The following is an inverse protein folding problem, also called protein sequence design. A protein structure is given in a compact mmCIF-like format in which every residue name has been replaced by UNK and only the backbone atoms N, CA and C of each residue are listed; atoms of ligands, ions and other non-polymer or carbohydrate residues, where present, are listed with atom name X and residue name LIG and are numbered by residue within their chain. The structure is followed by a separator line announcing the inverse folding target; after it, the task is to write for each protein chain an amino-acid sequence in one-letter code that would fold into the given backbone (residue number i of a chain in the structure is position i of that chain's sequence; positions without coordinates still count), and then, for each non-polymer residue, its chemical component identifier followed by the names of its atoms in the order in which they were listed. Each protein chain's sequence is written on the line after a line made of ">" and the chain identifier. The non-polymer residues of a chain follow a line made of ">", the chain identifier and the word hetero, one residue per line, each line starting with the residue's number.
data_IF_823318312902
#
_entry.id   IF_823318312902
#
_cell.length_a   1.000
_cell.length_b   1.000
_cell.length_c   1.000
_cell.angle_alpha   90.00
_cell.angle_beta   90.00
_cell.angle_gamma   90.00
#
_symmetry.space_group_name_H-M   'P 1'
#
loop_
_entity.id
_entity.type
_entity.pdbx_description
1 polymer ?
#
# COMPACT_ATOMS: atom_id res chain seq x y z
N UNK A 1 16.69 -26.22 -4.44
CA UNK A 1 16.10 -25.81 -5.58
C UNK A 1 14.81 -26.30 -5.40
N UNK A 2 13.82 -25.36 -5.20
CA UNK A 2 12.46 -25.25 -5.55
C UNK A 2 12.09 -23.90 -5.62
N UNK A 3 11.94 -23.50 -7.15
CA UNK A 3 11.56 -21.93 -7.33
C UNK A 3 9.90 -22.56 -7.32
N UNK A 4 9.58 -21.25 -6.51
CA UNK A 4 8.46 -20.72 -6.51
C UNK A 4 8.17 -19.96 -7.81
N UNK A 5 7.56 -21.02 -8.77
CA UNK A 5 6.88 -20.51 -10.24
C UNK A 5 5.75 -19.45 -9.70
N UNK A 6 6.19 -17.81 -9.42
CA UNK A 6 5.01 -16.75 -9.40
C UNK A 6 4.15 -17.20 -10.53
N UNK A 7 2.89 -18.04 -10.63
CA UNK A 7 1.84 -18.47 -11.85
C UNK A 7 1.52 -17.12 -12.00
N UNK A 8 1.84 -16.39 -13.23
CA UNK A 8 1.41 -15.30 -14.06
C UNK A 8 0.21 -15.69 -15.09
N UNK A 9 -0.87 -16.14 -14.37
CA UNK A 9 -1.97 -16.32 -14.91
C UNK A 9 -2.58 -15.39 -15.77
N UNK A 10 -2.68 -15.77 -17.13
CA UNK A 10 -2.87 -14.93 -17.95
C UNK A 10 -4.38 -14.16 -17.54
N UNK A 11 -3.88 -12.86 -17.80
CA UNK A 11 -4.85 -11.66 -17.58
C UNK A 11 -5.65 -11.54 -19.11
N UNK A 12 -6.93 -12.62 -19.17
CA UNK A 12 -8.14 -12.02 -19.70
C UNK A 12 -8.46 -10.89 -19.47
N UNK A 13 -9.02 -9.66 -20.06
CA UNK A 13 -10.27 -9.02 -19.55
C UNK A 13 -11.03 -9.26 -18.13
N UNK A 14 -10.93 -9.29 -16.91
CA UNK A 14 -11.78 -9.22 -15.80
C UNK A 14 -12.47 -8.79 -15.72
N UNK A 15 -13.78 -8.67 -16.00
CA UNK A 15 -15.09 -8.10 -15.94
C UNK A 15 -15.21 -8.88 -14.73
N UNK A 16 -15.15 -8.09 -13.39
CA UNK A 16 -16.61 -8.43 -12.27
C UNK A 16 -17.51 -7.62 -12.83
N UNK A 17 -19.07 -8.10 -12.78
CA UNK A 17 -20.08 -8.59 -13.22
C UNK A 17 -20.25 -9.12 -14.41
N UNK A 18 -21.28 -9.22 -14.91
CA UNK A 18 -21.98 -9.78 -16.52
C UNK A 18 -22.86 -8.49 -16.85
N UNK A 19 -23.62 -7.60 -15.94
CA UNK A 19 -24.86 -6.96 -16.21
C UNK A 19 -23.91 -5.46 -16.12
N UNK A 20 -24.47 -4.24 -17.59
CA UNK A 20 -24.28 -3.27 -17.08
C UNK A 20 -25.37 -2.38 -15.72
N UNK A 21 -24.70 -1.52 -15.31
CA UNK A 21 -25.45 -1.25 -14.31
C UNK A 21 -26.66 -0.71 -14.77
N UNK A 22 -27.64 -0.18 -15.10
CA UNK A 22 -28.88 0.96 -14.96
C UNK A 22 -29.36 1.82 -13.76
N UNK A 23 -29.84 2.65 -14.77
CA UNK A 23 -29.86 4.07 -13.40
C UNK A 23 -31.08 3.99 -12.66
N UNK A 24 -31.73 3.19 -12.60
CA UNK A 24 -33.12 2.20 -12.01
C UNK A 24 -33.01 1.24 -11.23
N UNK A 25 -31.83 0.91 -11.48
CA UNK A 25 -31.13 -0.90 -10.63
C UNK A 25 -29.89 0.14 -9.36
N UNK A 26 -29.44 0.88 -10.06
CA UNK A 26 -28.82 1.89 -8.91
C UNK A 26 -29.62 2.74 -7.98
N UNK A 27 -30.77 2.88 -8.39
CA UNK A 27 -31.59 3.55 -7.21
C UNK A 27 -32.33 2.90 -6.21
N UNK A 28 -32.61 1.42 -7.10
CA UNK A 28 -33.33 0.59 -6.28
C UNK A 28 -31.90 0.04 -4.87
N UNK A 29 -30.77 0.28 -5.32
CA UNK A 29 -29.40 -0.08 -4.58
C UNK A 29 -29.11 0.89 -3.53
N UNK A 30 -29.28 2.29 -3.94
CA UNK A 30 -29.52 3.08 -2.74
C UNK A 30 -30.26 2.69 -1.85
N UNK A 31 -31.42 2.91 -2.34
CA UNK A 31 -32.43 2.94 -1.38
C UNK A 31 -33.12 1.82 -0.29
N UNK A 32 -31.99 0.49 -0.93
CA UNK A 32 -31.58 -0.36 -0.25
C UNK A 32 -30.25 -0.20 0.62
N UNK A 33 -29.15 0.66 -0.02
CA UNK A 33 -28.14 0.88 0.65
C UNK A 33 -28.60 1.71 2.31
N UNK A 34 -29.68 2.77 2.29
CA UNK A 34 -30.03 3.84 2.76
C UNK A 34 -31.08 2.61 4.07
N UNK A 35 -31.75 1.37 3.97
CA UNK A 35 -32.19 0.26 4.63
C UNK A 35 -31.30 -0.63 5.07
N UNK A 36 -30.22 -0.81 4.15
CA UNK A 36 -29.26 -1.77 4.76
C UNK A 36 -28.18 -1.40 5.94
N UNK A 37 -28.26 -2.16 7.39
CA UNK A 37 -27.26 -2.26 8.04
C UNK A 37 -25.83 -1.74 7.68
N UNK A 38 -24.78 -1.94 6.60
CA UNK A 38 -23.88 -1.43 6.09
C UNK A 38 -23.71 -0.59 4.84
N UNK A 39 -23.31 0.12 4.17
CA UNK A 39 -23.86 1.09 3.10
C UNK A 39 -22.21 0.56 2.40
N UNK A 40 -21.14 0.50 2.96
CA UNK A 40 -19.89 -0.27 2.56
C UNK A 40 -19.99 -1.29 1.84
N UNK A 41 -20.98 -2.68 2.20
CA UNK A 41 -21.08 -3.94 1.66
C UNK A 41 -22.13 -4.04 0.61
N UNK A 42 -22.61 -3.16 0.73
CA UNK A 42 -23.59 -2.99 -0.75
C UNK A 42 -22.75 -2.31 -1.93
N UNK A 43 -21.80 -1.54 -1.76
CA UNK A 43 -20.83 -1.28 -2.76
C UNK A 43 -20.07 -2.57 -3.24
N UNK A 44 -19.37 -3.28 -2.27
CA UNK A 44 -18.85 -4.38 -2.43
C UNK A 44 -19.50 -4.92 -3.58
N UNK A 45 -20.93 -5.61 -2.75
CA UNK A 45 -21.83 -6.35 -3.87
C UNK A 45 -22.23 -5.15 -5.16
N UNK A 46 -22.07 -4.42 -5.08
CA UNK A 46 -22.48 -3.98 -6.35
C UNK A 46 -21.32 -4.30 -7.25
N UNK A 47 -20.37 -4.58 -6.89
CA UNK A 47 -18.77 -4.26 -7.43
C UNK A 47 -18.82 -6.02 -7.95
N UNK A 48 -19.83 -6.95 -7.57
CA UNK A 48 -19.68 -7.89 -7.51
C UNK A 48 -20.49 -8.64 -8.80
N UNK A 49 -21.17 -7.82 -9.02
CA UNK A 49 -22.60 -8.16 -9.59
C UNK A 49 -22.78 -7.21 -10.94
N UNK A 50 -22.49 -6.23 -10.96
CA UNK A 50 -22.50 -5.03 -12.35
C UNK A 50 -21.05 -4.56 -12.61
N UNK A 51 -21.07 -4.30 -14.15
CA UNK A 51 -19.54 -3.85 -14.27
C UNK A 51 -19.93 -2.18 -14.50
N UNK A 52 -19.49 -1.62 -13.37
CA UNK A 52 -19.55 -0.23 -12.72
C UNK A 52 -18.08 0.44 -13.33
N UNK A 53 -18.92 1.38 -14.04
CA UNK A 53 -17.72 2.46 -14.56
C UNK A 53 -17.93 3.56 -13.16
N UNK A 54 -16.87 3.68 -12.67
CA UNK A 54 -16.73 4.70 -11.62
C UNK A 54 -16.97 5.81 -11.62
N UNK A 55 -16.74 6.61 -13.19
CA UNK A 55 -17.15 7.78 -13.52
C UNK A 55 -18.83 7.94 -13.77
N UNK A 56 -19.18 6.66 -14.06
CA UNK A 56 -20.50 6.52 -14.01
C UNK A 56 -21.58 6.29 -12.94
N UNK A 57 -20.48 5.53 -11.80
CA UNK A 57 -21.56 5.48 -10.75
C UNK A 57 -21.00 6.89 -9.92
N UNK A 58 -20.12 7.81 -10.43
CA UNK A 58 -19.84 9.31 -10.05
C UNK A 58 -20.46 10.29 -10.33
N UNK A 59 -21.22 10.32 -11.73
CA UNK A 59 -21.56 11.16 -12.34
C UNK A 59 -23.07 10.69 -12.07
N UNK A 60 -23.97 9.51 -11.68
CA UNK A 60 -24.96 9.25 -11.31
C UNK A 60 -25.43 9.64 -9.94
N UNK A 61 -24.34 9.52 -8.97
CA UNK A 61 -24.33 10.39 -7.80
C UNK A 61 -24.69 11.42 -7.60
N UNK A 62 -23.34 12.13 -8.49
CA UNK A 62 -23.81 13.66 -8.71
C UNK A 62 -24.89 14.03 -9.24
N UNK A 63 -25.41 13.30 -10.37
CA UNK A 63 -27.19 13.46 -10.98
C UNK A 63 -28.32 13.48 -9.91
N UNK A 64 -27.82 12.48 -9.07
CA UNK A 64 -29.25 12.74 -8.14
C UNK A 64 -28.71 14.10 -7.03
N UNK A 65 -27.55 14.63 -6.66
CA UNK A 65 -27.27 15.81 -5.90
C UNK A 65 -26.07 16.60 -6.25
N UNK A 66 -27.25 18.12 -7.31
CA UNK A 66 -26.18 18.54 -8.58
C UNK A 66 -25.15 19.85 -7.60
N UNK A 67 -24.57 19.89 -6.60
CA UNK A 67 -23.48 20.49 -6.38
C UNK A 67 -22.02 20.03 -5.90
N UNK A 68 -21.53 19.74 -6.87
CA UNK A 68 -20.14 19.41 -7.08
C UNK A 68 -19.16 20.13 -7.92
N UNK A 69 -18.72 20.83 -8.15
CA UNK A 69 -17.50 21.78 -8.78
C UNK A 69 -16.08 21.37 -8.55
N UNK A 70 -15.11 19.69 -9.40
CA UNK A 70 -13.84 20.06 -9.55
C UNK A 70 -13.12 19.45 -11.01
N UNK A 71 -12.54 20.05 -10.69
CA UNK A 71 -11.46 20.19 -11.49
C UNK A 71 -10.59 19.38 -12.61
N UNK A 72 -10.38 18.93 -13.84
CA UNK A 72 -10.26 17.75 -14.45
C UNK A 72 -8.96 17.01 -14.40
N UNK A 73 -7.87 17.35 -13.32
CA UNK A 73 -6.93 16.65 -13.28
C UNK A 73 -6.65 15.80 -11.70
N UNK A 74 -8.05 15.67 -11.30
CA UNK A 74 -7.70 15.11 -9.71
C UNK A 74 -8.90 13.56 -10.15
N UNK A 75 -8.76 12.61 -11.15
CA UNK A 75 -9.43 11.76 -11.15
C UNK A 75 -8.69 10.05 -10.79
N UNK A 76 -8.11 10.37 -9.86
CA UNK A 76 -7.24 8.79 -9.30
C UNK A 76 -7.88 8.79 -8.05
N UNK A 77 -8.76 9.64 -6.91
CA UNK A 77 -9.26 9.83 -5.65
C UNK A 77 -10.20 8.90 -5.51
N UNK A 78 -10.19 7.66 -5.20
CA UNK A 78 -10.84 7.03 -4.30
C UNK A 78 -12.31 7.57 -3.94
N UNK A 79 -13.29 6.54 -4.10
CA UNK A 79 -14.74 6.59 -4.08
C UNK A 79 -15.16 7.29 -2.56
N UNK A 80 -14.96 8.99 -2.29
CA UNK A 80 -15.72 9.64 -1.37
C UNK A 80 -16.64 9.89 -1.81
N UNK A 81 -17.53 9.36 -2.07
CA UNK A 81 -19.07 9.70 -2.39
C UNK A 81 -20.46 9.56 -1.42
N UNK A 82 -20.41 11.06 -0.45
CA UNK A 82 -21.39 11.09 0.35
C UNK A 82 -20.92 12.31 1.62
N UNK A 83 -20.05 12.58 1.49
CA UNK A 83 -19.49 13.34 3.11
C UNK A 83 -20.32 14.96 2.83
N UNK A 84 -21.21 15.57 2.07
CA UNK A 84 -21.96 16.60 1.90
C UNK A 84 -22.97 16.32 2.33
N UNK A 85 -23.48 15.32 2.18
CA UNK A 85 -25.47 14.88 2.53
C UNK A 85 -25.50 13.57 3.37
N UNK A 86 -24.53 12.94 4.34
CA UNK A 86 -24.76 12.25 5.13
C UNK A 86 -25.00 10.33 4.87
N UNK A 87 -23.75 10.46 3.23
CA UNK A 87 -23.22 9.25 3.21
C UNK A 87 -22.10 8.96 3.45
N UNK A 88 -21.50 8.99 4.99
CA UNK A 88 -20.36 8.38 5.70
C UNK A 88 -20.17 6.92 4.87
N UNK A 89 -19.53 6.54 4.07
CA UNK A 89 -19.41 5.49 3.61
C UNK A 89 -18.05 5.09 3.89
N UNK A 90 -17.75 4.62 4.64
CA UNK A 90 -16.52 4.40 5.72
C UNK A 90 -16.07 2.73 5.88
N UNK A 91 -14.96 2.20 5.25
CA UNK A 91 -14.97 0.64 5.45
C UNK A 91 -14.69 0.56 7.11
N UNK A 92 -14.34 1.37 7.47
CA UNK A 92 -14.18 0.84 9.34
C UNK A 92 -15.40 0.37 10.15
N UNK A 93 -16.45 0.75 9.19
CA UNK A 93 -17.23 0.45 10.16
C UNK A 93 -17.97 -1.28 9.37
N UNK A 94 -16.64 -1.65 8.80
CA UNK A 94 -17.49 -3.29 7.86
C UNK A 94 -17.17 -4.07 9.41
N UNK A 95 -17.98 -4.99 9.42
CA UNK A 95 -17.54 -6.12 10.14
C UNK A 95 -16.76 -7.60 9.84
N UNK A 96 -16.30 -7.76 10.19
CA UNK A 96 -15.15 -9.35 10.17
C UNK A 96 -16.21 -10.08 9.75
N UNK A 97 -17.48 -10.38 10.41
CA UNK A 97 -18.14 -11.63 9.89
C UNK A 97 -19.27 -11.57 8.66
N UNK A 98 -18.77 -9.75 7.90
CA UNK A 98 -19.86 -9.70 6.77
C UNK A 98 -18.65 -9.74 5.97
N UNK A 99 -17.62 -9.49 6.17
CA UNK A 99 -15.95 -9.57 5.14
C UNK A 99 -15.57 -10.80 5.21
N UNK A 100 -15.44 -11.90 5.91
CA UNK A 100 -14.46 -12.70 6.20
C UNK A 100 -14.91 -13.63 4.77
N UNK A 101 -16.29 -14.12 4.52
CA UNK A 101 -16.63 -15.09 3.35
C UNK A 101 -16.40 -14.50 1.88
N UNK A 102 -15.82 -13.13 1.38
CA UNK A 102 -15.80 -12.37 0.38
C UNK A 102 -14.31 -13.30 0.08
N UNK A 103 -13.43 -13.48 1.08
CA UNK A 103 -11.89 -13.80 0.80
C UNK A 103 -11.75 -15.03 1.22
N UNK A 104 -13.17 -16.24 1.33
CA UNK A 104 -13.02 -17.27 1.77
C UNK A 104 -12.56 -17.99 2.92
N UNK A 105 -13.05 -17.05 3.51
CA UNK A 105 -12.48 -16.84 5.26
C UNK A 105 -13.70 -17.25 6.34
N UNK A 106 -13.92 -18.13 7.23
CA UNK A 106 -14.99 -18.41 8.10
C UNK A 106 -14.52 -17.43 9.34
N UNK A 107 -15.79 -16.73 9.73
CA UNK A 107 -15.48 -15.52 10.35
C UNK A 107 -15.69 -15.81 11.93
N UNK A 108 -16.35 -17.11 12.16
CA UNK A 108 -16.26 -17.69 13.43
C UNK A 108 -14.80 -17.93 13.71
N UNK A 109 -14.07 -18.42 13.13
CA UNK A 109 -12.43 -18.80 13.04
C UNK A 109 -11.65 -17.91 13.15
N UNK A 110 -12.34 -16.30 13.16
CA UNK A 110 -11.20 -14.26 13.73
C UNK A 110 -10.34 -14.85 13.02
N UNK A 111 -10.13 -14.59 12.03
CA UNK A 111 -9.16 -15.06 11.19
C UNK A 111 -7.84 -16.15 11.89
N UNK A 112 -7.87 -17.43 11.88
CA UNK A 112 -6.91 -17.92 12.44
C UNK A 112 -6.79 -19.31 11.09
N UNK A 113 -7.78 -19.15 10.55
CA UNK A 113 -8.08 -19.80 9.15
C UNK A 113 -6.95 -19.08 7.52
N UNK A 114 -6.38 -18.19 8.14
CA UNK A 114 -5.81 -16.92 7.23
C UNK A 114 -5.01 -17.78 6.49
N UNK A 115 -4.82 -17.93 5.65
CA UNK A 115 -3.37 -18.74 5.05
C UNK A 115 -2.20 -17.56 5.00
N UNK A 116 -1.14 -18.26 5.58
CA UNK A 116 -0.07 -17.84 5.85
C UNK A 116 0.98 -17.46 4.43
N UNK A 117 1.71 -16.56 4.03
CA UNK A 117 2.99 -16.27 3.09
C UNK A 117 3.74 -15.44 3.87
N UNK A 118 5.06 -16.31 3.88
CA UNK A 118 6.56 -15.61 4.36
C UNK A 118 6.76 -14.08 3.68
N UNK A 119 6.70 -13.23 4.75
CA UNK A 119 6.93 -11.64 4.48
C UNK A 119 9.23 -11.65 4.49
N UNK A 120 9.51 -11.25 3.23
CA UNK A 120 11.27 -11.24 4.16
C UNK A 120 11.30 -9.46 4.56
N UNK A 121 12.39 -9.41 4.48
CA UNK A 121 13.25 -8.38 4.60
C UNK A 121 13.98 -8.20 3.55
N UNK A 122 13.95 -6.61 3.57
CA UNK A 122 14.81 -6.22 2.42
C UNK A 122 15.46 -4.90 2.56
N UNK A 123 16.56 -5.63 2.95
CA UNK A 123 18.08 -4.51 3.68
C UNK A 123 18.06 -3.29 3.15
N UNK A 124 18.06 -1.91 4.10
CA UNK A 124 18.23 -1.05 3.59
C UNK A 124 19.62 -0.56 3.81
N UNK A 125 20.19 0.70 3.22
CA UNK A 125 21.78 1.15 3.42
C UNK A 125 21.77 1.60 5.02
N UNK A 126 22.61 1.61 5.89
CA UNK A 126 23.09 1.52 7.10
C UNK A 126 22.92 3.45 7.20
N UNK A 127 23.18 4.02 6.15
CA UNK A 127 22.91 5.98 6.11
C UNK A 127 21.69 6.25 5.96
N UNK A 128 20.74 5.52 5.24
CA UNK A 128 19.12 5.98 5.34
C UNK A 128 18.83 5.32 6.21
N UNK A 129 19.12 4.01 7.31
CA UNK A 129 18.53 4.06 8.56
C UNK A 129 19.01 4.97 9.76
N UNK A 130 20.01 5.48 9.73
CA UNK A 130 20.16 6.60 10.68
C UNK A 130 19.90 7.60 9.99
N UNK A 131 19.07 8.15 8.77
CA UNK A 131 18.45 9.04 8.42
C UNK A 131 17.44 8.88 9.18
N UNK A 132 16.40 7.91 8.52
CA UNK A 132 15.03 7.50 8.94
C UNK A 132 15.19 7.60 11.16
N UNK A 133 15.63 7.11 11.87
CA UNK A 133 16.12 7.33 12.89
C UNK A 133 15.87 8.87 13.53
N UNK A 134 16.88 9.74 12.67
CA UNK A 134 17.25 10.77 12.71
C UNK A 134 15.64 11.87 12.57
N UNK A 135 14.80 11.55 11.30
CA UNK A 135 13.72 11.73 11.55
C UNK A 135 12.51 11.03 12.47
N UNK A 136 12.72 10.25 12.93
CA UNK A 136 11.69 9.64 14.38
C UNK A 136 12.22 10.22 15.65
N UNK A 137 13.54 11.07 16.06
CA UNK A 137 14.36 11.39 16.83
C UNK A 137 13.09 13.13 16.79
N UNK A 138 13.16 13.40 15.71
CA UNK A 138 12.48 14.95 14.87
C UNK A 138 10.79 14.84 15.79
N UNK A 139 9.93 13.71 15.58
CA UNK A 139 8.38 13.19 16.06
C UNK A 139 8.91 13.31 17.31
N UNK A 140 9.32 12.06 17.71
CA UNK A 140 9.45 12.22 19.56
C UNK A 140 9.86 13.39 19.88
N UNK A 141 11.03 14.51 19.67
CA UNK A 141 11.12 16.08 20.28
C UNK A 141 9.84 16.88 20.35
N UNK A 142 9.07 16.29 18.92
CA UNK A 142 7.86 17.09 18.86
C UNK A 142 6.63 16.68 19.82
N UNK A 143 6.43 15.41 19.73
CA UNK A 143 5.19 14.56 20.61
C UNK A 143 5.65 13.95 21.43
N UNK A 144 6.76 13.74 22.29
CA UNK A 144 6.71 12.94 23.01
C UNK A 144 6.84 11.54 22.16
N UNK A 145 7.10 10.65 23.47
CA UNK A 145 7.21 9.04 23.29
C UNK A 145 5.88 8.18 21.83
N UNK A 146 6.57 7.38 21.43
CA UNK A 146 5.02 7.06 20.95
C UNK A 146 3.99 6.55 21.83
N UNK A 147 4.06 5.50 23.15
CA UNK A 147 3.39 5.54 23.83
C UNK A 147 2.17 6.64 24.60
N UNK A 148 2.83 7.98 24.26
CA UNK A 148 2.25 9.17 24.67
C UNK A 148 0.84 9.91 22.98
N UNK A 149 1.28 9.00 22.26
CA UNK A 149 0.33 9.82 21.40
C UNK A 149 -1.12 9.57 21.16
N UNK A 150 -2.21 10.22 22.16
CA UNK A 150 -2.95 10.10 22.18
C UNK A 150 -3.96 10.53 20.37
N UNK A 151 -3.72 11.56 20.33
CA UNK A 151 -4.27 11.81 18.92
C UNK A 151 -3.94 10.88 17.31
N UNK A 152 -4.58 11.25 16.31
CA UNK A 152 -4.35 9.92 15.25
C UNK A 152 -2.66 10.90 14.83
N UNK A 153 -3.06 11.99 14.42
CA UNK A 153 -1.89 12.60 13.66
C UNK A 153 -0.72 12.30 14.28
N UNK A 154 -0.32 12.81 15.55
CA UNK A 154 1.16 12.15 15.73
C UNK A 154 1.57 11.25 15.60
N UNK A 155 0.37 10.05 15.64
CA UNK A 155 0.97 8.52 15.34
C UNK A 155 0.92 8.42 14.07
N UNK A 156 0.23 8.67 13.15
CA UNK A 156 0.69 9.32 11.45
C UNK A 156 2.16 9.57 11.12
N UNK A 157 2.61 10.77 11.85
CA UNK A 157 3.62 11.68 11.85
C UNK A 157 4.55 10.61 11.56
N UNK A 158 4.42 10.07 13.08
CA UNK A 158 5.70 8.67 13.48
C UNK A 158 5.52 7.60 12.41
N UNK A 159 4.54 6.48 12.14
CA UNK A 159 4.44 5.62 10.66
C UNK A 159 5.09 6.60 9.64
N UNK A 160 4.72 7.77 9.57
CA UNK A 160 5.59 8.55 7.82
C UNK A 160 7.43 8.80 8.33
N UNK A 161 7.21 8.63 9.40
CA UNK A 161 8.93 8.81 9.72
C UNK A 161 9.78 7.29 9.41
N UNK A 162 8.60 6.60 9.00
CA UNK A 162 9.64 4.78 9.20
C UNK A 162 9.92 4.46 7.70
N UNK A 163 8.76 5.59 7.03
CA UNK A 163 8.78 4.59 5.15
C UNK A 163 9.01 6.20 4.62
N UNK A 164 9.01 7.46 5.04
CA UNK A 164 9.14 8.39 4.07
C UNK A 164 10.33 8.78 2.77
N UNK A 165 11.43 8.23 3.98
CA UNK A 165 12.83 8.38 3.00
C UNK A 165 12.93 7.31 1.97
N UNK A 166 12.50 6.06 2.52
CA UNK A 166 12.19 4.87 1.75
C UNK A 166 11.22 4.97 0.74
N UNK A 167 10.45 5.59 0.94
CA UNK A 167 9.35 6.22 -0.30
C UNK A 167 10.05 6.69 -1.71
N UNK A 168 11.35 7.82 -1.24
CA UNK A 168 11.60 8.63 -1.71
C UNK A 168 12.70 8.07 -2.58
N UNK A 169 13.03 6.48 -2.39
CA UNK A 169 14.15 5.97 -3.31
C UNK A 169 13.13 5.62 -4.86
N UNK A 170 12.42 6.06 -4.53
CA UNK A 170 11.47 5.30 -6.20
C UNK A 170 11.06 6.81 -6.91
N UNK A 171 11.49 8.00 -6.54
CA UNK A 171 11.86 8.71 -7.37
C UNK A 171 10.05 9.35 -7.95
N UNK A 172 9.04 9.72 -7.09
CA UNK A 172 7.61 9.86 -7.06
C UNK A 172 6.85 8.88 -8.17
N UNK A 173 7.63 7.46 -8.38
CA UNK A 173 6.89 6.43 -9.06
C UNK A 173 6.21 5.93 -8.13
N UNK A 174 6.47 5.54 -6.84
CA UNK A 174 5.77 5.25 -5.63
C UNK A 174 5.32 6.09 -4.76
N UNK A 175 4.21 6.91 -4.83
CA UNK A 175 3.70 8.13 -3.97
C UNK A 175 2.53 7.91 -3.06
N UNK A 176 2.23 8.34 -1.85
CA UNK A 176 1.05 8.11 -1.53
C UNK A 176 0.20 8.87 -2.15
N UNK A 177 -0.98 8.30 -2.52
CA UNK A 177 -2.41 8.82 -3.20
C UNK A 177 -3.20 9.25 -2.06
N UNK A 178 -2.79 10.32 -1.42
CA UNK A 178 -3.61 10.86 -0.27
C UNK A 178 -5.06 10.64 -0.02
N UNK A 179 -5.87 9.91 0.91
CA UNK A 179 -7.02 10.03 1.02
C UNK A 179 -6.94 11.26 1.44
N UNK A 180 -7.74 11.83 1.03
CA UNK A 180 -8.29 13.33 0.91
C UNK A 180 -8.39 13.72 2.29
N UNK A 181 -7.80 14.52 2.67
CA UNK A 181 -7.59 15.14 4.29
C UNK A 181 -9.10 16.27 3.88
N UNK A 182 -10.18 15.09 4.38
CA UNK A 182 -11.27 15.77 3.91
C UNK A 182 -11.22 16.72 5.38
N UNK A 183 -11.45 18.71 5.34
CA UNK A 183 -11.70 19.16 6.68
C UNK A 183 -13.27 19.03 6.57
N UNK A 184 -13.71 17.86 6.79
CA UNK A 184 -15.02 17.09 7.73
C UNK A 184 -14.75 17.29 8.74
N UNK A 185 -15.05 17.96 9.55
CA UNK A 185 -15.19 18.22 11.35
C UNK A 185 -15.08 16.54 11.77
N UNK A 186 -13.91 16.67 12.57
CA UNK A 186 -13.33 15.68 12.83
C UNK A 186 -14.22 14.25 13.53
N UNK A 187 -14.06 13.68 11.81
CA UNK A 187 -14.82 12.05 12.24
C UNK A 187 -14.67 11.40 13.61
N UNK A 188 -15.71 11.22 14.28
CA UNK A 188 -15.55 10.60 15.68
C UNK A 188 -14.69 9.43 15.61
N UNK A 189 -14.42 8.87 14.88
CA UNK A 189 -13.62 7.94 14.55
C UNK A 189 -12.81 7.63 13.54
N UNK A 190 -11.89 8.79 13.25
CA UNK A 190 -10.28 9.28 12.97
C UNK A 190 -9.34 8.14 12.59
N UNK A 191 -8.78 7.36 11.60
CA UNK A 191 -8.13 6.56 11.53
C UNK A 191 -7.54 6.89 10.10
N UNK A 192 -5.83 7.36 10.66
CA UNK A 192 -4.99 8.29 9.26
C UNK A 192 -4.75 6.62 8.06
N UNK A 193 -4.83 7.02 6.74
CA UNK A 193 -4.70 5.47 5.89
C UNK A 193 -3.84 6.21 4.94
N UNK A 194 -2.35 5.37 4.64
CA UNK A 194 -1.74 5.84 3.78
C UNK A 194 -2.17 4.59 2.60
N UNK A 195 -2.20 5.18 1.53
CA UNK A 195 -2.33 4.38 -0.15
C UNK A 195 -1.06 4.68 -0.42
N UNK A 196 -0.52 3.57 -1.09
CA UNK A 196 0.52 3.84 -2.16
C UNK A 196 0.43 3.44 -3.45
N UNK A 197 0.37 4.78 -4.67
CA UNK A 197 -0.05 4.15 -5.96
C UNK A 197 1.08 4.30 -6.43
N UNK A 198 1.27 3.11 -7.71
CA UNK A 198 2.60 2.61 -8.67
C UNK A 198 1.86 2.63 -9.06
N UNK A 199 2.40 3.60 -10.68
CA UNK A 199 1.89 3.89 -12.17
C UNK A 199 0.44 3.86 -11.91
N UNK A 200 -0.33 4.85 -10.78
CA UNK A 200 -1.91 4.96 -10.89
C UNK A 200 -2.66 4.11 -10.14
N UNK A 201 -1.96 2.84 -9.53
CA UNK A 201 -2.82 1.70 -9.14
C UNK A 201 -2.47 1.70 -7.76
N UNK A 202 -3.67 1.41 -6.94
CA UNK A 202 -3.21 1.72 -5.40
C UNK A 202 -2.25 0.09 -5.00
N UNK A 203 -1.02 0.02 -4.33
CA UNK A 203 -0.74 -1.32 -4.49
C UNK A 203 -0.11 -1.61 -3.15
N UNK A 204 -0.51 -0.82 -1.93
CA UNK A 204 0.31 -1.02 -0.72
C UNK A 204 -1.31 -0.03 0.07
N UNK A 205 -1.51 -0.43 1.19
CA UNK A 205 -2.10 0.28 2.18
C UNK A 205 -1.99 0.28 3.69
N UNK A 206 -1.76 1.00 4.29
CA UNK A 206 -1.75 1.30 6.01
C UNK A 206 -2.47 1.64 6.88
N UNK A 207 -3.49 1.29 7.08
CA UNK A 207 -4.62 0.72 8.26
C UNK A 207 -3.75 0.99 9.53
N UNK A 208 -4.35 2.38 10.21
CA UNK A 208 -3.61 2.92 11.95
C UNK A 208 -4.94 2.75 12.55
N UNK A 209 -4.92 1.72 13.60
CA UNK A 209 -5.98 1.26 14.93
C UNK A 209 -6.11 1.54 15.92
N UNK A 210 -6.32 1.62 16.76
CA UNK A 210 -6.49 1.83 18.37
C UNK A 210 -5.64 0.17 19.36
N UNK A 211 -5.08 0.02 19.86
CA UNK A 211 -4.49 -1.20 19.75
C UNK A 211 -4.88 -2.35 20.86
N UNK A 212 -6.69 -2.07 20.93
CA UNK A 212 -7.47 -3.18 21.79
C UNK A 212 -7.77 -4.38 20.80
N UNK A 213 -7.65 -5.61 21.55
CA UNK A 213 -7.70 -7.07 20.69
C UNK A 213 -9.25 -6.98 20.22
N UNK A 214 -10.18 -6.34 20.67
CA UNK A 214 -11.82 -6.75 20.21
C UNK A 214 -11.92 -5.35 18.82
N UNK A 215 -11.00 -4.51 18.61
CA UNK A 215 -10.81 -3.99 17.75
C UNK A 215 -9.61 -3.60 16.41
N UNK A 216 -9.14 -4.70 16.90
CA UNK A 216 -7.93 -5.75 16.04
C UNK A 216 -8.47 -6.25 14.37
N UNK A 217 -9.76 -7.30 15.22
CA UNK A 217 -10.72 -7.75 13.87
C UNK A 217 -11.59 -6.65 13.32
N UNK A 218 -11.95 -6.19 13.64
CA UNK A 218 -12.68 -4.23 13.06
C UNK A 218 -11.64 -4.09 11.93
N UNK A 219 -10.04 -3.81 12.40
CA UNK A 219 -9.13 -3.34 11.26
C UNK A 219 -8.64 -4.56 10.16
N UNK A 220 -8.59 -5.58 10.87
CA UNK A 220 -8.56 -6.90 9.66
C UNK A 220 -9.49 -6.83 8.61
N UNK A 221 -10.98 -6.51 9.19
CA UNK A 221 -12.12 -6.06 8.10
C UNK A 221 -12.04 -4.78 7.39
N UNK A 222 -11.63 -3.86 8.11
CA UNK A 222 -11.30 -2.82 7.21
C UNK A 222 -10.32 -3.31 5.81
N UNK A 223 -8.93 -3.71 6.52
CA UNK A 223 -8.07 -4.27 5.25
C UNK A 223 -8.88 -4.95 4.37
N UNK A 224 -9.64 -5.97 4.68
CA UNK A 224 -10.17 -6.39 3.79
C UNK A 224 -10.80 -5.75 3.17
N UNK A 225 -11.75 -5.37 3.39
CA UNK A 225 -12.76 -4.28 2.79
C UNK A 225 -11.95 -2.93 1.33
N UNK A 226 -10.72 -2.54 1.82
CA UNK A 226 -9.99 -1.17 1.69
C UNK A 226 -9.11 -2.06 0.50
N UNK A 227 -8.73 -3.38 0.25
CA UNK A 227 -8.21 -4.31 -0.52
C UNK A 227 -9.03 -4.55 -1.36
N UNK A 228 -10.31 -5.06 -1.49
CA UNK A 228 -11.20 -5.27 -2.44
C UNK A 228 -11.39 -4.28 -3.42
N UNK A 229 -11.80 -2.96 -2.36
CA UNK A 229 -11.91 -1.94 -3.37
C UNK A 229 -11.01 -1.29 -4.43
N UNK A 230 -9.56 -1.31 -3.79
CA UNK A 230 -8.71 -1.21 -4.36
C UNK A 230 -8.30 -1.80 -5.70
N UNK A 231 -8.46 -3.14 -5.45
CA UNK A 231 -8.67 -4.25 -6.15
C UNK A 231 -9.13 -4.34 -7.86
N UNK A 232 -10.62 -3.91 -7.40
CA UNK A 232 -11.38 -3.49 -8.40
C UNK A 232 -11.34 -1.97 -9.23
N UNK A 233 -11.09 -1.01 -8.24
CA UNK A 233 -10.16 -0.24 -8.53
C UNK A 233 -9.31 -0.03 -9.77
N UNK A 234 -8.38 -0.64 -9.50
CA UNK A 234 -7.39 -1.51 -10.49
C UNK A 234 -7.49 -1.93 -11.64
N UNK A 235 -8.41 -2.97 -11.26
CA UNK A 235 -9.40 -4.25 -12.09
C UNK A 235 -9.48 -3.45 -13.74
N UNK A 236 -10.42 -2.03 -13.12
CA UNK A 236 -10.90 -1.22 -14.18
C UNK A 236 -10.23 -0.66 -15.19
N UNK A 237 -8.66 -0.02 -14.19
CA UNK A 237 -7.70 0.18 -15.04
C UNK A 237 -7.10 -0.44 -15.36
N UNK A 238 -6.94 -1.71 -15.54
CA UNK A 238 -6.12 -2.55 -16.33
C UNK A 238 -4.65 -3.09 -15.50
N UNK A 239 -4.42 -2.03 -14.30
CA UNK A 239 -3.01 -2.12 -13.62
C UNK A 239 -3.24 -3.28 -12.52
N UNK A 240 -1.80 -3.72 -11.96
CA UNK A 240 -1.32 -4.57 -11.31
C UNK A 240 -2.61 -4.51 -10.18
N UNK A 241 -2.62 -6.10 -9.71
CA UNK A 241 -4.15 -7.02 -9.08
C UNK A 241 -3.56 -7.23 -7.48
N UNK A 242 -2.25 -7.10 -7.09
CA UNK A 242 -1.31 -7.42 -5.97
C UNK A 242 -1.44 -6.36 -4.94
N UNK A 243 -2.14 -6.22 -3.86
CA UNK A 243 -2.62 -5.36 -3.12
C UNK A 243 -1.74 -6.15 -1.51
N UNK A 244 -0.76 -5.18 -0.76
CA UNK A 244 0.12 -5.18 0.32
C UNK A 244 -1.19 -4.42 1.64
N UNK A 245 -1.17 -5.34 2.05
CA UNK A 245 -1.99 -4.24 3.62
C UNK A 245 -0.77 -4.41 4.59
N UNK A 246 -0.71 -3.25 5.32
CA UNK A 246 0.09 -3.29 6.89
C UNK A 246 -1.31 -3.05 7.50
N UNK A 247 -1.44 -3.64 8.85
CA UNK A 247 -2.36 -3.03 9.97
C UNK A 247 -0.91 -2.70 11.17
N UNK A 248 -1.60 -1.82 11.54
CA UNK A 248 -0.80 -1.02 13.10
C UNK A 248 -1.18 -0.19 13.50
N UNK A 249 -1.22 -0.75 15.43
CA UNK A 249 -1.21 0.23 16.26
C UNK A 249 -0.31 1.26 16.73
N UNK A 250 0.43 1.28 15.81
CA UNK A 250 2.19 2.20 16.11
C UNK A 250 3.29 1.68 16.81
N UNK A 251 2.71 0.49 17.35
CA UNK A 251 3.76 -0.47 18.29
C UNK A 251 4.06 -1.62 17.61
N UNK A 252 2.79 -2.17 16.79
CA UNK A 252 2.89 -3.63 16.34
C UNK A 252 2.43 -3.41 14.76
N UNK A 253 2.96 -4.44 14.28
CA UNK A 253 2.65 -4.25 12.24
C UNK A 253 2.65 -5.98 12.20
N UNK A 254 1.19 -5.93 11.35
CA UNK A 254 0.85 -6.73 10.70
C UNK A 254 0.58 -6.77 9.61
N UNK A 255 1.33 -7.92 8.60
CA UNK A 255 1.11 -7.79 6.99
C UNK A 255 0.67 -8.52 5.85
N UNK A 256 -0.03 -8.30 5.65
CA UNK A 256 -1.22 -8.97 4.67
C UNK A 256 -1.05 -8.63 2.97
N UNK A 257 -1.15 -9.90 2.66
CA UNK A 257 -1.28 -9.80 1.16
C UNK A 257 -2.59 -10.14 0.12
N UNK A 258 -3.69 -9.49 -0.36
CA UNK A 258 -4.69 -9.40 -1.26
C UNK A 258 -4.35 -9.85 -2.29
N UNK A 259 -4.63 -10.56 -2.71
CA UNK A 259 -4.76 -11.44 -4.19
C UNK A 259 -6.60 -11.98 -4.69
N UNK A 260 -6.67 -10.45 -5.51
CA UNK A 260 -8.06 -10.34 -6.10
C UNK A 260 -8.29 -11.43 -7.44
N UNK A 261 -7.11 -11.78 -7.70
CA UNK A 261 -7.20 -12.64 -8.91
C UNK A 261 -8.23 -14.37 -8.46
N UNK A 262 -8.56 -14.41 -7.60
CA UNK A 262 -8.46 -15.70 -6.64
C UNK A 262 -9.78 -15.56 -6.77
N UNK A 263 -10.67 -17.06 -7.67
CA UNK A 263 -12.39 -17.24 -7.11
C UNK A 263 -12.73 -18.18 -5.86
N UNK A 264 -12.74 -17.77 -4.41
CA UNK A 264 -12.81 -16.14 -3.92
C UNK A 264 -11.46 -15.63 -3.99
N UNK A 265 -11.36 -14.52 -3.85
CA UNK A 265 -10.23 -13.88 -3.48
C UNK A 265 -9.50 -14.05 -2.15
N UNK A 266 -8.17 -14.17 -2.67
CA UNK A 266 -7.04 -14.47 -1.22
C UNK A 266 -7.03 -13.92 -0.72
N UNK A 267 -7.67 -13.24 1.20
CA UNK A 267 -6.36 -13.04 1.81
C UNK A 267 -5.13 -13.18 2.93
N UNK A 268 -4.32 -13.28 2.48
CA UNK A 268 -3.09 -13.94 3.52
C UNK A 268 -2.16 -13.63 4.48
N UNK A 269 -2.12 -14.08 5.53
CA UNK A 269 -1.71 -13.10 6.84
C UNK A 269 -0.10 -13.42 6.65
N UNK A 270 0.82 -12.40 6.61
CA UNK A 270 2.36 -12.11 6.62
C UNK A 270 2.73 -13.02 7.45
N UNK A 271 3.95 -13.82 7.52
CA UNK A 271 4.50 -14.62 8.66
C UNK A 271 6.29 -14.59 8.75
N UNK A 272 6.79 -14.30 9.68
CA UNK A 272 8.55 -14.50 9.69
C UNK A 272 8.71 -15.10 10.06
N UNK A 273 10.39 -15.52 9.55
CA UNK A 273 11.22 -16.97 9.83
C UNK A 273 12.12 -15.91 10.75
N UNK A 274 12.79 -15.86 11.71
CA UNK A 274 14.18 -15.57 12.59
C UNK A 274 15.20 -16.67 12.50
N UNK A 275 14.70 -18.04 11.93
CA UNK A 275 15.84 -19.02 12.03
C UNK A 275 15.08 -20.29 11.16
N UNK A 276 15.90 -21.37 10.71
CA UNK A 276 15.35 -22.28 9.88
C UNK A 276 14.61 -23.16 10.54
N UNK A 277 13.62 -23.39 11.12
CA UNK A 277 12.60 -24.53 11.89
C UNK A 277 11.86 -23.62 13.14
N UNK A 278 12.08 -22.42 13.34
CA UNK A 278 11.66 -22.07 14.26
C UNK A 278 9.96 -21.10 13.86
N UNK A 279 9.10 -21.37 15.44
CA UNK A 279 7.95 -21.28 14.66
C UNK A 279 7.54 -19.85 14.68
N UNK A 280 7.35 -19.81 13.42
CA UNK A 280 6.87 -18.44 12.54
C UNK A 280 5.85 -17.22 13.32
N UNK A 281 6.45 -16.03 13.65
CA UNK A 281 5.79 -15.44 14.35
C UNK A 281 5.01 -14.13 12.91
N UNK A 282 3.99 -13.84 13.91
CA UNK A 282 2.97 -12.73 12.44
C UNK A 282 3.09 -11.22 13.04
N UNK A 283 3.53 -10.89 14.02
CA UNK A 283 4.08 -9.54 14.15
C UNK A 283 5.35 -9.17 14.31
N UNK A 284 5.59 -7.59 13.67
CA UNK A 284 7.28 -7.41 14.27
C UNK A 284 6.39 -6.20 15.16
N UNK A 285 7.21 -6.07 15.75
CA UNK A 285 7.17 -4.97 17.12
C UNK A 285 8.59 -4.24 17.93
N UNK A 286 7.75 -2.53 17.45
CA UNK A 286 8.37 -2.00 18.33
C UNK A 286 8.59 -2.00 20.00
N UNK A 287 9.99 -2.19 20.29
CA UNK A 287 10.50 -1.93 21.90
C UNK A 287 9.48 -1.09 22.50
N UNK A 288 9.52 -0.95 23.74
CA UNK A 288 8.89 0.29 24.21
C UNK A 288 10.31 1.15 24.69
N UNK A 289 10.17 2.65 24.19
CA UNK A 289 11.35 3.22 24.50
C UNK A 289 11.95 3.49 26.10
N UNK A 290 10.81 3.64 26.28
CA UNK A 290 10.98 3.96 28.30
C UNK A 290 11.51 2.35 28.76
N UNK A 291 11.02 1.17 28.65
CA UNK A 291 11.37 -0.13 29.03
C UNK A 291 12.41 -0.63 28.29
N UNK A 292 13.51 -0.41 27.58
CA UNK A 292 14.55 -0.97 27.04
C UNK A 292 15.97 0.47 26.58
N UNK A 293 17.18 -0.21 26.55
CA UNK A 293 18.25 1.02 26.02
C UNK A 293 17.73 1.31 24.67
N UNK A 294 18.20 2.66 24.77
CA UNK A 294 18.02 3.51 23.15
C UNK A 294 18.15 2.23 21.57
N UNK A 295 19.68 1.97 21.90
CA UNK A 295 20.09 0.49 21.06
C UNK A 295 19.20 -0.19 20.99
N UNK A 296 18.28 -0.99 21.45
CA UNK A 296 17.48 -1.66 21.23
C UNK A 296 15.70 -1.27 20.84
N UNK A 297 15.87 -0.29 20.84
CA UNK A 297 14.53 0.88 21.03
C UNK A 297 15.14 0.64 19.09
N UNK A 298 16.37 1.24 18.88
CA UNK A 298 16.40 1.73 17.70
C UNK A 298 16.93 0.22 17.03
N UNK A 299 17.22 -0.95 17.21
CA UNK A 299 17.20 -1.79 16.51
C UNK A 299 15.65 -2.84 16.42
N UNK A 300 15.08 -2.54 16.93
CA UNK A 300 13.64 -2.91 16.49
C UNK A 300 12.88 -2.10 15.60
N UNK A 301 13.20 -1.13 15.42
CA UNK A 301 12.81 -0.35 14.25
C UNK A 301 13.18 -1.11 12.73
N UNK A 302 14.28 -1.27 12.72
CA UNK A 302 15.30 -1.69 11.34
C UNK A 302 14.42 -2.95 10.48
N UNK A 303 13.82 -4.01 11.13
CA UNK A 303 13.09 -4.63 10.71
C UNK A 303 11.90 -4.43 10.48
N UNK A 304 11.28 -3.36 10.63
CA UNK A 304 9.81 -3.07 10.59
C UNK A 304 10.01 -2.08 9.01
N UNK A 305 11.17 -0.95 8.96
CA UNK A 305 11.80 0.00 7.85
C UNK A 305 12.17 -1.33 6.64
N UNK A 306 12.92 -2.29 7.07
CA UNK A 306 13.39 -3.40 5.88
C UNK A 306 12.17 -4.16 5.31
N UNK A 307 10.85 -4.73 6.11
CA UNK A 307 10.08 -4.95 5.57
C UNK A 307 8.83 -3.66 4.99
N UNK A 308 8.99 -2.50 4.66
CA UNK A 308 8.31 -1.46 4.39
C UNK A 308 9.32 -1.27 2.55
N UNK A 309 10.71 -1.17 2.86
CA UNK A 309 11.20 -1.15 1.30
C UNK A 309 10.72 -2.50 0.92
N UNK A 310 10.79 -3.98 1.16
CA UNK A 310 10.69 -4.85 0.71
C UNK A 310 9.42 -5.01 -0.05
N UNK A 311 8.30 -4.47 0.38
CA UNK A 311 6.54 -4.28 0.57
C UNK A 311 6.93 -3.11 -1.16
N UNK A 312 7.15 -1.99 -0.66
CA UNK A 312 7.36 -1.39 -1.93
C UNK A 312 8.45 -1.31 -3.20
N UNK A 313 9.38 -2.16 -3.23
CA UNK A 313 9.90 -3.29 -3.90
C UNK A 313 8.67 -3.72 -5.07
N UNK A 314 7.88 -4.97 -4.29
CA UNK A 314 7.06 -5.59 -4.26
C UNK A 314 6.10 -4.98 -5.34
N UNK A 315 5.72 -3.88 -4.58
CA UNK A 315 4.15 -3.35 -5.29
C UNK A 315 5.26 -2.49 -6.26
N UNK A 316 6.22 -1.93 -6.69
CA UNK A 316 7.13 -1.53 -8.06
C UNK A 316 7.16 -1.98 -8.95
N UNK A 317 7.69 -3.81 -8.61
CA UNK A 317 8.23 -4.42 -9.85
C UNK A 317 6.93 -5.33 -10.38
N UNK A 318 5.62 -5.61 -9.30
CA UNK A 318 4.39 -5.45 -10.13
C UNK A 318 3.96 -4.40 -11.44
N UNK A 319 4.30 -3.21 -10.85
CA UNK A 319 3.77 -2.54 -11.70
C UNK A 319 4.41 -2.69 -13.15
N UNK A 320 5.89 -2.39 -12.75
CA UNK A 320 6.75 -2.68 -14.25
C UNK A 320 6.26 -3.91 -15.05
N UNK A 321 5.92 -5.00 -13.88
CA UNK A 321 5.70 -6.35 -14.68
C UNK A 321 4.80 -6.37 -15.96
N UNK A 322 3.72 -5.51 -15.00
CA UNK A 322 2.67 -5.40 -15.84
C UNK A 322 2.44 -4.79 -17.01
N UNK A 323 3.38 -3.72 -17.32
CA UNK A 323 3.07 -2.91 -18.28
C UNK A 323 4.10 -3.58 -19.27
N UNK A 324 5.28 -3.98 -18.93
CA UNK A 324 5.99 -4.87 -19.44
C UNK A 324 5.34 -6.30 -20.59
N UNK A 325 4.89 -6.74 -19.54
CA UNK A 325 3.84 -8.01 -20.23
C UNK A 325 3.12 -7.41 -21.17
N UNK A 326 2.17 -5.89 -21.13
CA UNK A 326 1.13 -5.60 -21.58
C UNK A 326 1.68 -4.86 -22.87
N UNK A 327 2.98 -4.80 -23.17
CA UNK A 327 3.95 -4.61 -24.43
C UNK A 327 4.27 -5.77 -25.32
N UNK A 328 4.19 -7.06 -24.80
CA UNK A 328 4.32 -8.16 -25.35
C UNK A 328 3.25 -8.71 -25.82
N UNK A 329 1.93 -8.63 -25.07
CA UNK A 329 0.56 -8.87 -25.63
C UNK A 329 0.65 -8.41 -27.00
N UNK A 330 0.30 -7.06 -26.86
CA UNK A 330 0.25 -5.86 -28.38
C UNK A 330 1.19 -6.70 -29.27
N UNK A 331 2.54 -7.14 -29.02
CA UNK A 331 2.95 -7.90 -30.10
C UNK A 331 4.29 -6.73 -30.48
N UNK A 332 4.48 -5.73 -29.31
CA UNK A 332 4.86 -4.81 -29.76
C UNK A 332 6.53 -4.92 -28.83
N UNK A 333 7.23 -5.71 -29.67
CA UNK A 333 8.86 -6.50 -28.91
C UNK A 333 10.17 -5.32 -29.40
N UNK A 334 9.75 -4.24 -30.46
CA UNK A 334 10.98 -3.91 -30.98
C UNK A 334 10.88 -2.39 -30.57
N UNK A 335 9.91 -1.97 -29.69
CA UNK A 335 9.43 -0.68 -29.69
C UNK A 335 11.01 -0.07 -28.84
N UNK A 336 11.32 0.88 -28.48
CA UNK A 336 12.12 1.85 -27.44
C UNK A 336 11.66 1.74 -26.53
N UNK A 337 9.74 1.66 -25.93
CA UNK A 337 9.06 1.90 -25.08
C UNK A 337 9.09 0.27 -24.49
N UNK A 338 9.18 -0.80 -25.14
CA UNK A 338 9.17 -2.35 -24.60
C UNK A 338 10.37 -2.14 -24.23
N UNK A 339 11.63 -2.04 -24.51
CA UNK A 339 13.17 -2.33 -24.66
C UNK A 339 12.98 -1.36 -23.24
N UNK A 340 12.59 -0.32 -22.87
CA UNK A 340 12.67 0.33 -21.51
C UNK A 340 12.01 -0.43 -20.12
N UNK A 341 10.88 -0.77 -20.55
CA UNK A 341 10.17 -1.95 -19.64
C UNK A 341 10.27 -2.83 -19.25
N UNK A 342 11.16 -3.92 -20.27
CA UNK A 342 11.99 -4.98 -20.04
C UNK A 342 13.16 -4.84 -19.06
N UNK A 343 14.53 -3.88 -19.88
CA UNK A 343 15.40 -3.34 -18.78
C UNK A 343 15.01 -3.08 -17.44
N UNK A 344 13.74 -2.08 -17.30
CA UNK A 344 13.34 -1.99 -16.17
C UNK A 344 13.04 -3.35 -15.27
N UNK A 345 11.96 -4.34 -15.85
CA UNK A 345 11.77 -5.14 -15.07
C UNK A 345 13.19 -6.12 -14.97
N UNK A 346 13.85 -6.32 -15.10
CA UNK A 346 15.15 -6.75 -14.98
C UNK A 346 16.00 -6.47 -13.81
N UNK A 347 16.12 -5.02 -13.97
CA UNK A 347 16.96 -4.26 -12.75
C UNK A 347 15.72 -4.47 -11.58
N UNK A 348 14.73 -3.98 -11.84
CA UNK A 348 13.92 -4.44 -10.06
C UNK A 348 13.59 -5.78 -9.75
N UNK A 349 13.84 -6.79 -10.54
CA UNK A 349 14.22 -8.30 -10.42
C UNK A 349 14.96 -8.09 -9.56
N UNK A 350 16.56 -7.48 -10.02
CA UNK A 350 17.48 -8.00 -9.64
C UNK A 350 17.80 -7.07 -8.83
N UNK A 351 17.13 -5.87 -8.18
CA UNK A 351 16.91 -5.32 -7.21
C UNK A 351 16.86 -5.59 -6.29
N UNK A 352 15.23 -6.17 -6.22
CA UNK A 352 14.81 -7.17 -4.96
C UNK A 352 15.52 -8.48 -4.16
N UNK A 353 16.23 -8.83 -5.78
CA UNK A 353 16.73 -10.36 -5.03
C UNK A 353 18.31 -9.49 -4.22
N UNK A 354 19.28 -8.87 -4.67
CA UNK A 354 20.08 -8.31 -4.21
C UNK A 354 19.87 -7.41 -2.26
N UNK A 355 18.68 -6.91 -2.59
CA UNK A 355 18.40 -6.42 -1.14
C UNK A 355 18.03 -7.70 0.05
N UNK A 356 17.40 -8.50 -0.70
CA UNK A 356 16.96 -9.75 0.25
C UNK A 356 17.85 -10.65 0.37
N UNK A 357 18.65 -10.64 -0.48
CA UNK A 357 20.16 -11.58 -0.05
C UNK A 357 21.08 -10.57 0.73
N UNK A 358 21.21 -9.13 0.81
CA UNK A 358 22.07 -8.61 1.89
C UNK A 358 21.08 -8.99 3.26
N UNK A 359 19.88 -8.90 3.11
CA UNK A 359 19.00 -8.92 4.51
C UNK A 359 19.39 -10.66 4.93
N UNK A 360 19.72 -11.17 4.17
CA UNK A 360 20.05 -12.52 4.62
C UNK A 360 21.63 -13.16 5.39
N UNK A 361 22.35 -12.30 4.41
CA UNK A 361 24.10 -11.94 5.22
C UNK A 361 23.87 -11.46 6.60
N UNK A 362 22.88 -10.51 6.66
CA UNK A 362 23.15 -9.93 7.80
C UNK A 362 22.27 -10.21 9.10
N UNK A 363 21.02 -11.30 8.46
CA UNK A 363 20.70 -12.22 9.52
C UNK A 363 21.69 -13.38 9.92
N UNK A 364 22.56 -14.02 9.08
CA UNK A 364 23.69 -15.17 9.18
C UNK A 364 25.17 -14.33 9.81
N UNK A 365 24.92 -12.73 10.37
CA UNK A 365 26.35 -12.28 10.73
C UNK A 365 27.80 -12.38 10.09
N UNK A 366 27.33 -12.07 8.86
CA UNK A 366 28.56 -11.97 7.61
C UNK A 366 28.98 -10.75 7.71
N UNK A 367 29.72 -10.07 7.36
CA UNK A 367 30.82 -9.35 7.23
C UNK A 367 30.20 -8.11 6.41
N UNK A 368 30.52 -7.16 7.10
CA UNK A 368 29.60 -5.72 6.97
C UNK A 368 29.70 -5.10 5.76
N UNK A 369 31.12 -5.28 5.21
CA UNK A 369 31.73 -5.02 3.45
C UNK A 369 30.60 -5.45 2.52
N UNK A 370 30.26 -6.69 2.80
CA UNK A 370 29.71 -7.95 1.64
C UNK A 370 28.30 -7.37 1.67
N UNK A 371 27.87 -7.12 3.15
CA UNK A 371 26.51 -6.59 3.36
C UNK A 371 26.10 -5.27 2.61
N UNK A 372 27.38 -4.37 2.59
CA UNK A 372 26.82 -3.33 1.85
C UNK A 372 26.85 -3.36 0.79
N UNK A 373 27.63 -3.76 0.28
CA UNK A 373 28.16 -3.73 -1.25
C UNK A 373 26.91 -4.75 -1.91
N UNK A 374 26.16 -5.44 -1.63
CA UNK A 374 24.65 -5.85 -2.01
C UNK A 374 24.34 -4.76 -1.71
N UNK A 375 23.74 -4.17 -1.08
CA UNK A 375 23.32 -3.25 -0.59
C UNK A 375 23.39 -2.16 -2.22
N UNK A 376 24.41 -1.35 -2.08
CA UNK A 376 25.21 -0.61 -3.03
C UNK A 376 24.46 -1.29 -4.56
N UNK A 377 24.94 -2.21 -4.59
CA UNK A 377 24.17 -3.05 -5.99
C UNK A 377 22.67 -2.73 -6.19
N UNK A 378 22.11 -3.38 -4.96
CA UNK A 378 20.42 -3.51 -5.19
C UNK A 378 20.45 -2.04 -5.32
N UNK A 379 20.74 -0.74 -4.88
CA UNK A 379 20.47 0.25 -4.68
C UNK A 379 20.73 0.72 -6.01
N UNK A 380 21.71 0.39 -6.72
CA UNK A 380 22.14 0.96 -8.49
C UNK A 380 21.33 0.04 -9.60
N UNK A 381 20.74 -1.02 -9.16
CA UNK A 381 19.82 -1.64 -9.66
C UNK A 381 18.43 -1.02 -10.10
N UNK A 382 18.15 -0.53 -8.57
CA UNK A 382 16.53 0.32 -8.30
C UNK A 382 16.69 1.70 -9.15
N UNK A 383 17.75 2.27 -9.32
CA UNK A 383 17.80 3.96 -9.97
C UNK A 383 18.42 3.29 -11.52
N UNK A 384 18.57 2.12 -11.71
CA UNK A 384 18.73 1.40 -13.29
C UNK A 384 17.68 1.25 -13.76
N UNK A 385 17.11 0.43 -13.41
CA UNK A 385 15.28 0.58 -13.35
C UNK A 385 14.38 1.97 -13.45
N UNK A 386 14.31 2.57 -12.53
CA UNK A 386 13.75 3.68 -12.31
C UNK A 386 14.18 4.78 -14.06
N UNK A 387 15.73 4.83 -13.92
CA UNK A 387 15.33 5.48 -15.60
C UNK A 387 15.71 5.30 -16.34
N UNK A 388 15.62 3.63 -16.63
CA UNK A 388 14.49 2.90 -17.76
C UNK A 388 13.22 3.30 -18.08
N UNK A 389 12.55 3.66 -16.90
CA UNK A 389 11.13 4.03 -16.96
C UNK A 389 11.08 4.86 -18.40
N UNK A 390 10.44 4.98 -19.56
CA UNK A 390 9.18 6.07 -19.90
C UNK A 390 9.01 7.14 -19.49
N UNK A 391 9.29 8.27 -20.37
CA UNK A 391 9.34 9.46 -19.66
C UNK A 391 8.04 9.91 -19.27
N UNK A 392 6.93 9.24 -19.73
CA UNK A 392 5.59 9.66 -19.73
C UNK A 392 5.60 9.31 -17.92
N UNK A 393 6.01 8.22 -17.45
CA UNK A 393 6.02 7.90 -16.39
C UNK A 393 6.99 8.29 -15.09
N UNK A 394 7.65 9.40 -15.39
CA UNK A 394 8.87 10.01 -14.28
C UNK A 394 8.25 10.98 -14.03
N UNK A 395 8.17 11.55 -13.00
CA UNK A 395 8.02 12.89 -12.34
C UNK A 395 9.19 13.52 -11.72
N UNK A 396 10.19 14.26 -12.17
CA UNK A 396 11.23 14.98 -11.24
C UNK A 396 10.69 16.44 -10.42
N UNK A 397 11.05 16.26 -9.25
CA UNK A 397 11.10 17.24 -8.28
C UNK A 397 13.00 17.49 -8.06
N UNK A 398 12.88 18.99 -8.19
CA UNK A 398 14.40 19.21 -8.51
C UNK A 398 14.41 20.39 -7.77
N UNK A 399 13.87 20.25 -6.25
CA UNK A 399 13.70 21.63 -5.39
C UNK A 399 14.53 22.02 -5.15
N UNK A 400 15.75 21.15 -4.80
CA UNK A 400 17.22 21.80 -3.89
C UNK A 400 18.06 21.95 -5.13
N UNK A 401 18.22 21.46 -6.27
CA UNK A 401 18.64 22.24 -7.45
C UNK A 401 18.15 23.47 -7.38
N UNK A 402 17.60 23.90 -8.08
CA UNK A 402 16.34 25.17 -7.89
C UNK A 402 16.92 26.16 -7.00
N UNK A 403 17.08 25.71 -5.30
CA UNK A 403 17.88 26.63 -4.51
C UNK A 403 19.41 26.90 -4.75
N UNK A 404 19.96 25.64 -5.31
CA UNK A 404 21.41 26.29 -5.67
C UNK A 404 21.58 26.84 -6.80
N UNK A 405 20.71 26.73 -7.44
CA UNK A 405 21.06 27.45 -8.82
C UNK A 405 20.82 28.97 -8.70
N UNK A 406 19.74 28.94 -8.04
CA UNK A 406 19.38 30.59 -7.84
C UNK A 406 18.96 31.35 -6.46
N UNK A 407 20.34 31.10 -5.95
CA UNK A 407 20.76 31.35 -4.66
C UNK A 407 19.94 33.07 -4.07
N UNK A 408 20.82 33.87 -5.00
CA UNK A 408 20.10 35.14 -4.94
C UNK A 408 19.01 35.83 -4.75
N UNK A 409 17.60 34.93 -5.59
CA UNK A 409 16.18 34.91 -5.78
C UNK A 409 15.86 34.99 -4.68
N UNK A 410 16.08 34.00 -3.28
CA UNK A 410 15.59 33.76 -2.09
C UNK A 410 16.12 34.28 -1.04
N UNK A 411 17.21 35.34 -1.11
CA UNK A 411 17.51 36.40 -0.43
C UNK A 411 16.54 37.64 -0.04
N UNK A 412 16.05 37.78 -1.11
CA UNK A 412 15.28 39.31 -1.02
C UNK A 412 13.85 39.04 -0.76
N UNK A 413 13.40 37.85 -0.35
CA UNK A 413 11.78 37.57 -0.11
C UNK A 413 11.25 37.99 1.17
#
# INVERSE_FOLDING_TARGET
>A
MQQIVLDTGHASKRRRGEAKLTRHQLSDTIDAMSSLASPELAILRLFDHYDVDLDDLRRLLMGLYPFINMNYRMTQMTLNLGVEKGLDVSFSNVKYRDIAPRVGLQFELAGRDMPTIDIRRARIPTSLFKDIIGDVQIIMNLYGEPACYRNEEARSWFLGALFNRIVALFDSTVFNAAASVIPSVMTTRGQIRYRFSVFGGISLIVVEFHGLANERLAAIAQVIAECDACDYTNDQLDLPPRIFGILSDGSSFEFFVFNGSAKPAIFSRGIFHTTPGSKPYEKLFIKDYNAVPDATFIRSLRPICETFFYLFLLAYKAGVDRYAEQFAKDGITDSESYLNWSSAKECADEALLLAVDAAKKALAHEDALSIDQRMEEALKCLRESLMALPASHKTEFELLHAWDEEPEKFFYC
#
